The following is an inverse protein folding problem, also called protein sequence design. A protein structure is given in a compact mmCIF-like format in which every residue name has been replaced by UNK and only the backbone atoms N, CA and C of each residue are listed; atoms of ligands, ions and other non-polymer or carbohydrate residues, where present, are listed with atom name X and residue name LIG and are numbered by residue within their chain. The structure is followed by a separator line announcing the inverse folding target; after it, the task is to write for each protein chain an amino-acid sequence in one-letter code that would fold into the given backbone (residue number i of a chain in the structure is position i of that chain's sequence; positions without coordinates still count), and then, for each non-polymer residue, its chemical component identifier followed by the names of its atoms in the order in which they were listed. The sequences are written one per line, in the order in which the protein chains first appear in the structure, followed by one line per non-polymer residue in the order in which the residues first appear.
data_IF_753470029916
#
_entry.id   IF_753470029916
#
_cell.length_a   1.000
_cell.length_b   1.000
_cell.length_c   1.000
_cell.angle_alpha   90.00
_cell.angle_beta   90.00
_cell.angle_gamma   90.00
#
_symmetry.space_group_name_H-M   'P 1'
#
loop_
_entity.id
_entity.type
_entity.pdbx_description
1 polymer ?
#
# COMPACT_ATOMS: atom_id res chain seq x y z
N UNK A 1 -6.69 20.76 0.16
CA UNK A 1 -5.91 19.33 -0.74
C UNK A 1 -5.63 18.44 -0.29
N UNK A 2 -6.34 17.70 -2.02
CA UNK A 2 -6.02 15.95 -1.11
C UNK A 2 -5.30 15.66 -1.21
N UNK A 3 -4.62 14.35 -0.12
CA UNK A 3 -3.77 13.43 0.24
C UNK A 3 -3.68 12.76 -0.16
N UNK A 4 -2.58 12.10 -1.24
CA UNK A 4 -2.50 10.65 -1.20
C UNK A 4 -1.23 10.21 -0.37
N UNK A 5 -1.87 8.83 0.15
CA UNK A 5 -1.26 8.19 1.30
C UNK A 5 -0.77 7.43 -0.02
N UNK A 6 0.73 6.98 0.03
CA UNK A 6 1.26 5.60 -0.85
C UNK A 6 1.91 5.05 0.32
N UNK A 7 1.79 3.77 -0.28
CA UNK A 7 2.82 3.00 0.28
C UNK A 7 3.72 2.32 -1.31
N UNK A 8 5.07 1.90 -0.80
CA UNK A 8 6.33 1.46 -1.73
C UNK A 8 6.71 0.01 -1.14
N UNK A 9 6.34 -0.86 -1.68
CA UNK A 9 6.54 -2.45 -1.37
C UNK A 9 7.57 -2.61 -2.29
N UNK A 10 8.92 -3.41 -1.28
CA UNK A 10 10.57 -3.47 -1.86
C UNK A 10 10.55 -4.78 -1.55
N UNK A 11 11.13 -6.02 -2.77
CA UNK A 11 12.01 -7.26 -2.49
C UNK A 11 12.14 -7.64 -3.26
N UNK A 12 13.25 -8.60 -2.90
CA UNK A 12 13.66 -9.33 -4.21
C UNK A 12 12.71 -11.01 -3.84
N UNK A 13 12.24 -10.91 -4.65
CA UNK A 13 11.29 -12.38 -4.51
C UNK A 13 10.69 -13.08 -6.70
N UNK A 14 11.06 -13.92 -6.28
CA UNK A 14 10.52 -14.96 -7.64
C UNK A 14 9.39 -14.75 -8.05
N UNK A 15 9.36 -15.23 -9.74
CA UNK A 15 7.97 -14.88 -10.16
C UNK A 15 6.66 -15.42 -9.27
N UNK A 16 6.42 -16.95 -9.04
CA UNK A 16 5.70 -17.56 -8.11
C UNK A 16 5.76 -16.18 -6.92
N UNK A 17 6.30 -16.19 -5.76
CA UNK A 17 6.16 -15.67 -4.60
C UNK A 17 5.75 -13.24 -4.69
N UNK A 18 6.09 -13.42 -6.60
CA UNK A 18 5.35 -11.87 -6.31
C UNK A 18 4.04 -12.02 -6.91
N UNK A 19 3.54 -13.48 -7.28
CA UNK A 19 2.43 -13.72 -7.52
C UNK A 19 1.33 -14.09 -6.52
N UNK A 20 1.98 -14.94 -5.80
CA UNK A 20 0.99 -14.85 -3.97
C UNK A 20 1.01 -13.32 -3.41
N UNK A 21 2.23 -12.63 -3.41
CA UNK A 21 1.95 -11.39 -3.09
C UNK A 21 1.14 -10.98 -3.66
N UNK A 22 0.76 -10.71 -4.75
CA UNK A 22 -0.21 -9.58 -5.17
C UNK A 22 -1.33 -10.12 -5.19
N UNK A 23 -1.49 -11.70 -5.30
CA UNK A 23 -3.26 -12.10 -4.82
C UNK A 23 -3.57 -11.40 -3.46
N UNK A 24 -2.02 -11.72 -2.25
CA UNK A 24 -2.35 -11.86 -0.93
C UNK A 24 -3.45 -9.95 -0.83
N UNK A 25 -1.98 -9.19 -1.41
CA UNK A 25 -2.11 -7.66 -1.43
C UNK A 25 -4.10 -7.59 -2.30
N UNK A 26 -3.91 -7.70 -3.03
CA UNK A 26 -5.52 -8.07 -3.60
C UNK A 26 -6.93 -8.29 -2.84
N UNK A 27 -6.61 -9.49 -2.26
CA UNK A 27 -8.05 -10.47 -1.57
C UNK A 27 -7.91 -10.21 0.10
N UNK A 28 -6.77 -9.99 0.56
CA UNK A 28 -6.78 -10.06 1.83
C UNK A 28 -6.51 -8.25 2.49
N UNK A 29 -5.74 -8.05 2.05
CA UNK A 29 -5.31 -6.50 2.18
C UNK A 29 -6.10 -5.20 1.86
N UNK A 30 -6.04 -5.08 0.68
CA UNK A 30 -6.58 -4.05 -0.19
C UNK A 30 -8.28 -4.26 0.13
N UNK A 31 -9.16 -5.20 0.60
CA UNK A 31 -10.48 -4.77 0.91
C UNK A 31 -10.83 -4.36 2.35
N UNK A 32 -9.98 -4.54 3.10
CA UNK A 32 -9.82 -3.74 4.73
C UNK A 32 -9.60 -2.32 4.16
N UNK A 33 -8.38 -1.82 3.54
CA UNK A 33 -8.71 -0.47 3.23
C UNK A 33 -9.13 0.26 2.50
N UNK A 34 -10.05 -0.64 1.81
CA UNK A 34 -11.45 0.63 1.30
C UNK A 34 -12.06 0.55 1.95
N UNK A 35 -12.61 0.03 3.27
CA UNK A 35 -13.35 0.22 4.09
C UNK A 35 -12.59 1.25 5.38
N UNK A 36 -11.39 1.91 5.18
CA UNK A 36 -10.84 3.39 6.00
C UNK A 36 -12.15 3.88 5.99
N UNK A 37 -12.46 5.05 6.75
CA UNK A 37 -13.43 5.80 6.94
C UNK A 37 -12.46 6.87 6.09
N UNK A 38 -13.98 7.62 4.95
CA UNK A 38 -13.95 8.86 4.41
C UNK A 38 -12.72 8.48 3.47
N UNK A 39 -11.85 7.05 3.27
CA UNK A 39 -11.28 6.84 2.29
C UNK A 39 -11.83 7.22 0.76
N UNK A 40 -11.65 8.13 -0.02
CA UNK A 40 -11.88 8.31 -1.67
C UNK A 40 -11.54 7.39 -2.72
N UNK A 41 -10.67 6.72 -2.86
CA UNK A 41 -10.62 5.57 -3.49
C UNK A 41 -9.21 5.04 -2.90
N UNK A 42 -8.61 3.41 -3.74
CA UNK A 42 -7.24 2.74 -3.36
C UNK A 42 -7.07 2.13 -5.02
N UNK A 43 -5.62 2.41 -5.45
CA UNK A 43 -5.26 2.10 -6.24
C UNK A 43 -4.07 1.20 -5.90
N UNK A 44 -3.38 0.06 -6.67
CA UNK A 44 -2.69 -0.71 -6.41
C UNK A 44 -2.16 -0.34 -8.01
N UNK A 45 -0.99 -0.27 -8.05
CA UNK A 45 -0.31 -0.53 -9.08
C UNK A 45 0.97 -1.65 -9.40
N UNK A 46 1.28 -2.20 -10.18
CA UNK A 46 2.44 -3.33 -10.52
C UNK A 46 3.38 -2.35 -11.28
N UNK A 47 4.46 -2.33 -10.75
CA UNK A 47 5.75 -1.96 -11.95
C UNK A 47 6.47 -3.03 -13.01
N UNK A 48 5.92 -2.62 -14.27
CA UNK A 48 6.45 -3.33 -14.99
C UNK A 48 7.42 -2.83 -16.04
N UNK A 49 7.86 -2.04 -16.27
CA UNK A 49 9.36 -0.83 -16.53
C UNK A 49 9.68 0.08 -15.37
N UNK A 50 10.74 -0.72 -15.05
CA UNK A 50 11.75 0.26 -13.51
C UNK A 50 13.01 0.60 -14.36
N UNK A 51 12.62 2.24 -14.73
CA UNK A 51 13.58 2.90 -15.15
C UNK A 51 14.49 3.56 -14.07
N UNK A 52 15.20 3.19 -12.76
CA UNK A 52 15.98 3.50 -11.56
C UNK A 52 17.10 2.47 -11.84
N UNK A 53 18.15 3.63 -10.97
CA UNK A 53 19.98 2.95 -10.87
C UNK A 53 19.94 2.24 -9.33
N UNK A 54 18.68 2.66 -8.55
CA UNK A 54 18.42 1.88 -7.37
C UNK A 54 16.96 1.69 -7.34
N UNK A 55 16.16 0.89 -6.38
CA UNK A 55 14.90 0.41 -6.24
C UNK A 55 14.19 -0.68 -7.29
N UNK A 56 15.21 -1.11 -8.18
CA UNK A 56 15.05 -2.02 -8.84
C UNK A 56 14.30 -3.30 -8.76
N UNK A 57 13.30 -3.43 -7.40
CA UNK A 57 12.81 -4.64 -6.76
C UNK A 57 11.83 -4.25 -6.00
N UNK A 58 11.30 -3.17 -7.18
CA UNK A 58 9.48 -2.52 -6.63
C UNK A 58 8.71 -3.26 -7.05
N UNK A 59 7.79 -3.65 -6.06
CA UNK A 59 6.99 -4.78 -6.15
C UNK A 59 5.46 -4.45 -6.67
N UNK A 60 5.13 -3.19 -5.45
CA UNK A 60 3.24 -2.70 -5.87
C UNK A 60 3.89 -1.03 -5.20
N UNK A 61 3.18 -0.68 -6.18
CA UNK A 61 2.72 0.86 -5.44
C UNK A 61 1.40 1.00 -4.71
N UNK A 62 1.22 1.04 -3.67
CA UNK A 62 -0.30 1.01 -3.47
C UNK A 62 -0.74 2.81 -2.48
N UNK A 63 -1.84 3.03 -3.11
CA UNK A 63 -2.03 4.58 -2.89
C UNK A 63 -3.62 4.87 -2.66
N UNK A 64 -3.72 5.09 -1.56
CA UNK A 64 -5.39 5.69 -1.34
C UNK A 64 -5.43 7.10 -0.54
N UNK A 65 -6.83 8.21 -1.04
CA UNK A 65 -6.78 9.22 -0.93
C UNK A 65 -8.03 9.74 0.18
N UNK A 66 -7.68 11.07 0.42
CA UNK A 66 -8.73 11.70 1.52
C UNK A 66 -8.45 13.10 1.19
N UNK A 67 -9.88 13.73 1.52
CA UNK A 67 -9.66 15.42 1.49
C UNK A 67 -8.98 16.18 1.51
N UNK A 68 -8.48 15.97 2.94
CA UNK A 68 -7.74 16.58 3.76
C UNK A 68 -6.52 15.86 4.52
N UNK A 69 -5.72 16.78 5.27
CA UNK A 69 -4.61 15.82 6.13
C UNK A 69 -5.76 15.45 7.46
N UNK A 70 -6.45 16.32 8.10
CA UNK A 70 -7.24 15.64 9.07
C UNK A 70 -8.31 14.14 8.87
N UNK A 71 -8.78 14.33 7.52
CA UNK A 71 -9.64 13.09 7.63
C UNK A 71 -8.73 12.48 7.33
N UNK A 72 -7.18 12.22 6.88
CA UNK A 72 -6.19 11.17 6.53
C UNK A 72 -6.22 10.13 8.17
N UNK A 73 -5.64 11.62 8.96
CA UNK A 73 -5.66 11.22 10.63
C UNK A 73 -6.46 10.39 10.97
N UNK A 74 -7.50 10.92 10.80
CA UNK A 74 -8.68 10.29 11.26
C UNK A 74 -9.45 8.95 10.80
N UNK A 75 -8.68 8.49 9.65
CA UNK A 75 -8.80 7.28 9.29
C UNK A 75 -7.34 6.44 9.31
N UNK A 76 -5.96 6.98 9.83
CA UNK A 76 -5.45 6.56 10.63
C UNK A 76 -5.05 5.99 12.22
N UNK A 77 -6.44 6.33 12.66
CA UNK A 77 -6.22 6.07 13.61
C UNK A 77 -7.82 4.99 13.99
N UNK A 78 -8.08 4.60 12.87
CA UNK A 78 -9.69 3.40 12.80
C UNK A 78 -9.09 2.25 13.35
N UNK A 79 -9.77 1.50 13.84
CA UNK A 79 -9.69 0.03 13.95
C UNK A 79 -9.47 -0.53 12.68
N UNK A 80 -9.81 -0.37 11.55
CA UNK A 80 -9.97 -0.85 9.91
C UNK A 80 -7.94 -0.43 9.59
N UNK A 81 -7.42 0.44 10.38
CA UNK A 81 -6.02 0.70 10.23
C UNK A 81 -5.57 -0.44 10.93
N UNK A 82 -5.52 -0.51 11.78
CA UNK A 82 -5.45 -1.95 13.07
C UNK A 82 -5.16 -3.00 11.99
N UNK A 83 -6.48 -3.33 11.49
CA UNK A 83 -6.73 -4.88 10.75
C UNK A 83 -5.97 -4.86 9.80
N UNK A 84 -5.69 -3.54 8.98
CA UNK A 84 -5.01 -3.45 7.70
C UNK A 84 -3.27 -3.47 8.29
N UNK A 85 -2.84 -2.99 9.13
CA UNK A 85 -1.12 -3.34 9.26
C UNK A 85 -1.46 -5.06 10.19
N UNK A 86 -2.21 -5.56 10.62
CA UNK A 86 -1.75 -6.72 10.82
C UNK A 86 -1.94 -7.46 10.12
N UNK A 87 -2.68 -7.53 8.47
CA UNK A 87 -3.35 -8.22 7.90
C UNK A 87 -1.35 -8.16 6.96
N UNK A 88 -1.32 -7.07 6.95
CA UNK A 88 -0.16 -5.91 5.69
C UNK A 88 0.88 -6.89 6.26
N UNK A 89 1.31 -7.01 7.48
CA UNK A 89 2.24 -7.53 8.27
C UNK A 89 2.75 -9.04 8.09
N UNK A 90 1.33 -9.90 7.63
CA UNK A 90 1.95 -11.35 7.65
C UNK A 90 2.49 -11.32 6.48
N UNK A 91 2.07 -10.92 5.09
CA UNK A 91 3.14 -10.78 3.91
C UNK A 91 4.03 -10.23 3.82
N UNK A 92 3.95 -9.19 4.64
CA UNK A 92 5.69 -8.40 4.81
C UNK A 92 6.76 -9.34 5.51
N UNK A 93 6.05 -9.90 6.65
CA UNK A 93 7.05 -11.04 7.39
C UNK A 93 7.81 -12.25 6.56
N UNK A 94 6.67 -12.59 5.91
CA UNK A 94 6.87 -13.85 4.84
C UNK A 94 7.91 -13.58 4.07
N UNK A 95 7.89 -12.32 3.14
CA UNK A 95 9.05 -12.15 2.26
C UNK A 95 9.88 -11.15 2.26
N UNK A 96 10.25 -10.70 3.52
CA UNK A 96 10.99 -9.74 4.36
C UNK A 96 11.08 -8.53 3.44
N UNK A 97 9.49 -8.41 3.10
CA UNK A 97 9.03 -6.88 2.31
C UNK A 97 9.64 -5.21 2.82
N UNK A 98 10.16 -4.47 2.21
CA UNK A 98 10.52 -3.34 3.19
C UNK A 98 9.68 -2.43 2.45
N UNK A 99 8.85 -1.55 3.60
CA UNK A 99 8.04 -0.52 3.35
C UNK A 99 7.88 0.70 3.38
N UNK A 100 8.03 1.46 2.01
CA UNK A 100 8.16 2.92 2.35
C UNK A 100 6.98 3.78 2.36
N UNK A 101 6.17 4.71 3.48
CA UNK A 101 5.36 5.23 3.63
C UNK A 101 5.56 7.25 2.86
N UNK A 102 4.80 7.34 1.68
CA UNK A 102 4.79 9.18 1.75
C UNK A 102 3.70 9.31 1.22
N UNK A 103 3.64 10.61 1.70
CA UNK A 103 1.99 10.97 1.77
C UNK A 103 2.22 12.06 0.29
N UNK A 104 1.74 12.65 -0.78
CA UNK A 104 1.64 13.75 -1.74
C UNK A 104 0.64 14.14 -1.46
N UNK A 105 0.54 15.35 -2.22
CA UNK A 105 -0.45 16.13 -1.67
C UNK A 105 -0.91 17.09 -3.58
N UNK A 106 -2.29 17.35 -3.58
CA UNK A 106 -2.62 17.38 -5.08
C UNK A 106 -3.41 18.74 -4.65
N UNK A 107 -3.24 19.70 -5.39
CA UNK A 107 -4.14 20.69 -5.62
C UNK A 107 -5.23 20.90 -6.07
#
# INVERSE_FOLDING_TARGET
MTIFRTAFFEADLTEEQKQDFYQYMENEVAPIIRTFPNNQGLTLNKPEAIEAESHKNLLLMMQHSYENESVMAAALDSEQRIKSMHATKVIIEKYNIHVHHINFVRD
#
